data_IF_891781341135
#
_entry.id   IF_891781341135
#
_cell.length_a   1.000
_cell.length_b   1.000
_cell.length_c   1.000
_cell.angle_alpha   90.00
_cell.angle_beta   90.00
_cell.angle_gamma   90.00
#
_symmetry.space_group_name_H-M   'P 1'
#
loop_
_entity.id
_entity.type
_entity.pdbx_description
1 polymer ?
#
# COMPACT_ATOMS: atom_id res chain seq x y z
N UNK A 1 29.34 35.11 -40.17
CA UNK A 1 27.72 34.87 -39.73
C UNK A 1 27.73 33.40 -39.66
N UNK A 2 28.38 32.45 -38.89
CA UNK A 2 28.27 31.26 -38.09
C UNK A 2 28.08 31.37 -36.83
N UNK A 3 27.31 32.46 -35.98
CA UNK A 3 27.37 32.01 -34.41
C UNK A 3 25.71 32.17 -34.11
N UNK A 4 25.43 32.13 -34.97
CA UNK A 4 23.39 32.37 -34.33
C UNK A 4 22.55 30.78 -34.58
N UNK A 5 23.02 30.26 -35.18
CA UNK A 5 22.65 28.77 -35.41
C UNK A 5 22.60 27.60 -34.50
N UNK A 6 24.42 27.41 -33.26
CA UNK A 6 24.62 27.09 -32.31
C UNK A 6 23.39 27.65 -31.15
N UNK A 7 22.79 28.59 -31.15
CA UNK A 7 21.74 28.71 -29.81
C UNK A 7 20.36 28.14 -30.36
N UNK A 8 19.78 28.38 -31.24
CA UNK A 8 18.81 27.83 -31.73
C UNK A 8 18.63 26.25 -31.34
N UNK A 9 19.77 25.59 -31.42
CA UNK A 9 19.32 24.09 -31.22
C UNK A 9 19.76 23.64 -30.02
N UNK A 10 20.31 24.55 -29.83
CA UNK A 10 20.49 23.99 -27.74
C UNK A 10 19.33 24.52 -26.97
N UNK A 11 18.57 25.42 -27.09
CA UNK A 11 17.01 25.74 -26.39
C UNK A 11 16.01 24.83 -26.83
N UNK A 12 16.17 24.51 -28.29
CA UNK A 12 15.03 23.33 -28.41
C UNK A 12 15.44 22.16 -28.12
N UNK A 13 16.58 22.13 -28.13
CA UNK A 13 16.72 20.59 -27.23
C UNK A 13 16.86 20.39 -25.97
N UNK A 14 17.22 22.02 -24.86
CA UNK A 14 16.53 21.93 -23.78
C UNK A 14 15.29 21.88 -23.54
N UNK A 15 13.93 22.80 -24.68
CA UNK A 15 13.06 22.10 -24.19
C UNK A 15 12.32 20.84 -24.76
N UNK A 16 12.77 19.93 -25.39
CA UNK A 16 12.25 18.78 -25.36
C UNK A 16 12.36 18.18 -24.18
N UNK A 17 14.09 18.27 -23.97
CA UNK A 17 14.48 17.61 -22.49
C UNK A 17 12.99 17.64 -21.47
N UNK A 18 12.73 19.17 -20.92
CA UNK A 18 12.34 19.93 -20.10
C UNK A 18 10.99 19.14 -20.00
N UNK A 19 10.11 19.42 -21.94
CA UNK A 19 8.76 18.73 -21.89
C UNK A 19 8.90 17.36 -21.48
N UNK A 20 9.62 16.23 -21.68
CA UNK A 20 9.92 14.75 -21.29
C UNK A 20 10.19 14.42 -20.14
N UNK A 21 10.63 15.20 -19.10
CA UNK A 21 10.78 15.15 -17.74
C UNK A 21 9.41 15.87 -16.80
N UNK A 22 8.86 16.50 -17.28
CA UNK A 22 7.35 16.99 -17.26
C UNK A 22 6.54 15.82 -17.57
N UNK A 23 6.61 15.47 -18.16
CA UNK A 23 5.95 14.34 -18.98
C UNK A 23 6.14 12.98 -18.07
N UNK A 24 7.23 12.48 -17.80
CA UNK A 24 7.74 11.15 -17.04
C UNK A 24 7.44 11.55 -15.86
N UNK A 25 7.42 13.00 -14.85
CA UNK A 25 6.84 12.85 -13.76
C UNK A 25 5.23 12.63 -13.69
N UNK A 26 4.54 13.26 -14.66
CA UNK A 26 2.97 13.33 -14.67
C UNK A 26 2.42 11.59 -14.61
N UNK A 27 3.32 11.14 -15.82
CA UNK A 27 2.92 9.66 -15.21
C UNK A 27 3.18 8.37 -13.97
N UNK A 28 4.52 9.05 -13.51
CA UNK A 28 5.19 8.47 -12.51
C UNK A 28 4.03 8.80 -11.07
N UNK A 29 3.19 9.76 -11.13
CA UNK A 29 2.16 10.05 -10.43
C UNK A 29 1.07 9.46 -10.40
N UNK A 30 0.62 8.75 -11.39
CA UNK A 30 -0.12 7.62 -11.31
C UNK A 30 -0.88 6.49 -10.63
N UNK A 31 -1.83 6.47 -9.65
CA UNK A 31 -2.07 5.34 -8.70
C UNK A 31 -3.36 4.98 -9.56
N UNK A 32 -3.55 3.46 -9.12
CA UNK A 32 -4.78 2.62 -9.00
C UNK A 32 -4.68 2.02 -7.47
N UNK A 33 -6.43 1.91 -7.30
CA UNK A 33 -6.46 0.83 -6.08
C UNK A 33 -7.39 0.36 -6.51
N UNK A 34 -7.56 -1.02 -6.24
CA UNK A 34 -8.17 -2.46 -6.56
C UNK A 34 -9.76 -2.43 -5.55
N UNK A 35 -10.72 -2.08 -6.03
CA UNK A 35 -12.48 -2.58 -5.54
C UNK A 35 -11.86 -3.08 -4.09
N UNK A 36 -11.06 -3.87 -4.40
CA UNK A 36 -11.00 -4.65 -2.74
C UNK A 36 -10.01 -4.62 -1.77
N UNK A 37 -9.09 -3.55 -2.01
CA UNK A 37 -8.90 -2.56 -1.26
C UNK A 37 -8.72 -1.46 -0.83
N UNK A 38 -7.93 -0.98 0.33
CA UNK A 38 -8.02 0.43 0.70
C UNK A 38 -6.58 0.90 0.76
N UNK A 39 -6.25 1.97 0.46
CA UNK A 39 -5.05 2.78 0.21
C UNK A 39 -5.28 3.63 1.49
N UNK A 40 -3.87 3.45 1.92
CA UNK A 40 -3.36 4.28 3.13
C UNK A 40 -2.24 5.62 2.50
N UNK A 41 -2.74 6.94 2.01
CA UNK A 41 -1.43 7.67 2.21
C UNK A 41 -1.02 7.87 2.74
N UNK A 42 0.50 8.18 2.45
CA UNK A 42 1.87 8.66 3.60
C UNK A 42 2.07 9.55 2.94
N UNK A 43 2.05 11.24 3.74
CA UNK A 43 2.72 12.22 2.99
C UNK A 43 4.14 12.32 3.75
N UNK A 44 5.32 12.18 3.48
CA UNK A 44 6.40 12.59 4.35
C UNK A 44 6.50 13.74 5.06
N UNK A 45 5.89 15.15 4.58
CA UNK A 45 5.97 16.60 4.74
C UNK A 45 4.88 16.64 6.25
N UNK A 46 3.84 15.66 6.13
CA UNK A 46 2.90 15.58 7.06
C UNK A 46 1.85 14.50 7.33
N UNK A 47 2.34 13.85 8.39
CA UNK A 47 2.18 12.27 8.83
C UNK A 47 0.57 12.12 9.08
N UNK A 48 -0.27 13.03 8.41
CA UNK A 48 -1.79 12.70 8.07
C UNK A 48 -1.98 11.15 7.28
N UNK A 49 -2.04 10.35 7.90
CA UNK A 49 -1.95 9.31 7.26
C UNK A 49 -4.04 9.57 6.55
N UNK A 50 -3.89 9.40 5.34
CA UNK A 50 -5.80 9.36 4.75
C UNK A 50 -5.83 7.93 4.45
N UNK A 51 -7.17 7.48 5.00
CA UNK A 51 -7.29 6.31 3.86
C UNK A 51 -8.18 6.92 2.50
N UNK A 52 -8.04 6.21 1.52
CA UNK A 52 -8.43 6.42 0.13
C UNK A 52 -9.23 5.35 -0.31
N UNK A 53 -10.42 5.68 -0.95
CA UNK A 53 -10.83 4.89 -1.38
C UNK A 53 -10.65 4.00 -2.72
N UNK A 54 -10.91 2.81 -2.96
CA UNK A 54 -10.35 2.12 -4.23
C UNK A 54 -10.90 3.16 -5.66
N UNK A 55 -10.14 3.46 -6.41
CA UNK A 55 -10.29 4.17 -7.86
C UNK A 55 -8.63 4.05 -8.37
N UNK A 56 -8.88 5.44 -9.45
CA UNK A 56 -7.50 5.87 -9.80
C UNK A 56 -6.96 7.34 -9.59
N UNK A 57 -6.05 8.04 -8.93
CA UNK A 57 -5.73 9.44 -8.91
C UNK A 57 -4.28 9.76 -8.92
N UNK A 58 -4.07 10.73 -8.92
CA UNK A 58 -2.52 11.07 -9.03
C UNK A 58 -2.38 11.59 -7.47
N UNK A 59 -0.49 11.10 -7.07
CA UNK A 59 -0.09 11.76 -6.20
C UNK A 59 1.28 12.28 -6.74
N UNK A 60 1.79 12.92 -5.95
CA UNK A 60 3.03 13.62 -5.89
C UNK A 60 4.22 13.23 -6.02
N UNK A 61 4.50 12.37 -6.72
CA UNK A 61 5.99 11.50 -6.57
C UNK A 61 7.02 12.22 -5.69
N UNK A 62 7.70 11.73 -4.90
CA UNK A 62 8.96 11.69 -4.04
C UNK A 62 8.55 12.02 -2.57
N UNK A 63 7.17 12.68 -2.54
CA UNK A 63 6.59 13.07 -1.21
C UNK A 63 5.61 12.52 -0.53
N UNK A 64 5.07 11.62 -1.59
CA UNK A 64 3.87 11.01 -0.88
C UNK A 64 3.74 9.37 -1.50
N UNK A 65 3.47 8.10 -0.30
CA UNK A 65 3.70 7.01 -0.88
C UNK A 65 2.17 6.16 -0.41
N UNK A 66 1.88 5.41 -1.38
CA UNK A 66 0.11 4.75 -1.13
C UNK A 66 0.79 3.25 -1.04
N UNK A 67 0.33 2.99 0.60
CA UNK A 67 -0.15 1.49 0.78
C UNK A 67 -0.92 0.47 0.71
N UNK A 68 -1.21 -0.41 0.04
CA UNK A 68 -2.96 -0.77 -0.41
C UNK A 68 -3.02 -1.71 0.75
N UNK A 69 -3.99 -2.45 1.49
CA UNK A 69 -4.21 -3.19 2.16
C UNK A 69 -5.66 -3.67 2.37
N UNK A 70 -5.39 -5.06 1.75
CA UNK A 70 -6.75 -6.21 1.48
C UNK A 70 -8.11 -5.96 2.07
N UNK A 71 -9.14 -5.41 2.36
CA UNK A 71 -10.11 -5.47 3.28
C UNK A 71 -11.42 -6.20 2.87
N UNK A 72 -11.33 -7.82 2.20
CA UNK A 72 -11.69 -8.58 1.90
C UNK A 72 -11.97 -9.43 3.66
N UNK A 73 -13.08 -10.23 3.39
CA UNK A 73 -13.06 -11.48 4.55
C UNK A 73 -11.62 -12.14 4.27
N UNK A 74 -10.82 -12.65 5.21
CA UNK A 74 -9.54 -13.54 4.96
C UNK A 74 -10.05 -14.95 6.08
N UNK A 75 -9.80 -15.59 5.74
CA UNK A 75 -9.92 -17.12 6.36
C UNK A 75 -8.33 -17.79 6.68
N UNK A 76 -8.16 -17.24 8.15
CA UNK A 76 -7.17 -17.78 8.50
C UNK A 76 -7.29 -19.47 9.52
N UNK A 77 -6.48 -19.90 9.55
CA UNK A 77 -6.63 -21.51 9.94
C UNK A 77 -5.62 -21.99 10.84
N UNK A 78 -5.79 -22.31 11.90
CA UNK A 78 -5.01 -23.04 12.91
C UNK A 78 -4.89 -24.37 13.11
N UNK A 79 -3.93 -25.22 12.75
CA UNK A 79 -4.47 -26.59 13.30
C UNK A 79 -3.56 -26.83 14.78
N UNK A 80 -4.05 -27.13 16.18
CA UNK A 80 -4.03 -26.71 17.35
C UNK A 80 -4.37 -28.75 17.65
N UNK A 81 -3.07 -28.90 18.18
CA UNK A 81 -3.09 -30.38 18.93
C UNK A 81 -3.09 -30.10 20.32
N UNK A 82 -4.05 -31.00 20.62
CA UNK A 82 -4.75 -30.99 22.17
C UNK A 82 -4.21 -32.42 22.27
N UNK A 83 -3.80 -32.81 23.97
CA UNK A 83 -3.74 -33.72 24.39
C UNK A 83 -5.35 -34.67 25.21
N UNK A 84 -5.80 -34.98 24.69
CA UNK A 84 -6.90 -35.48 25.47
C UNK A 84 -6.53 -36.20 26.61
N UNK A 85 -7.20 -36.46 28.03
CA UNK A 85 -6.82 -37.13 29.20
C UNK A 85 -6.67 -38.43 29.22
N UNK A 86 -7.18 -39.34 28.04
CA UNK A 86 -6.95 -40.55 27.83
C UNK A 86 -5.44 -40.86 26.69
N UNK A 87 -4.40 -39.66 26.87
CA UNK A 87 -3.38 -39.73 26.25
C UNK A 87 -3.77 -39.34 24.84
N UNK A 88 -4.95 -39.68 23.64
CA UNK A 88 -4.63 -39.40 22.67
C UNK A 88 -4.63 -38.19 21.73
N UNK A 89 -3.85 -38.26 20.84
CA UNK A 89 -3.54 -37.04 20.54
C UNK A 89 -4.83 -36.57 19.34
N UNK A 90 -5.38 -35.65 19.76
CA UNK A 90 -6.65 -35.14 19.09
C UNK A 90 -5.95 -33.54 18.49
N UNK A 91 -6.04 -33.60 16.83
CA UNK A 91 -6.12 -32.65 16.20
C UNK A 91 -7.44 -31.49 15.64
N UNK A 92 -7.40 -30.25 16.22
CA UNK A 92 -8.42 -29.72 16.18
C UNK A 92 -8.22 -29.04 15.03
N UNK A 93 -8.81 -28.42 13.95
CA UNK A 93 -8.63 -27.20 13.33
C UNK A 93 -9.38 -26.51 13.67
N UNK A 94 -9.25 -24.71 13.73
CA UNK A 94 -9.80 -23.82 14.32
C UNK A 94 -10.28 -22.53 13.22
N UNK A 95 -10.68 -22.38 12.37
CA UNK A 95 -10.83 -20.99 11.69
C UNK A 95 -11.59 -19.94 11.75
N UNK A 96 -10.64 -18.74 11.67
CA UNK A 96 -11.17 -17.44 11.78
C UNK A 96 -11.14 -16.72 11.20
N UNK A 97 -12.48 -16.33 10.59
CA UNK A 97 -12.75 -15.33 9.37
C UNK A 97 -12.34 -13.92 10.04
N UNK A 98 -11.79 -12.88 9.35
CA UNK A 98 -11.78 -11.60 9.72
C UNK A 98 -11.52 -10.61 8.61
N UNK A 99 -11.60 -9.39 8.97
CA UNK A 99 -11.17 -8.67 8.14
C UNK A 99 -10.83 -7.15 8.55
N UNK A 100 -10.42 -6.37 7.49
CA UNK A 100 -10.07 -5.36 7.93
C UNK A 100 -11.41 -4.41 7.53
N UNK A 101 -11.39 -3.35 8.57
CA UNK A 101 -12.21 -2.28 8.91
C UNK A 101 -11.65 -0.52 8.02
N UNK A 102 -12.65 -0.85 6.30
CA UNK A 102 -11.90 0.06 5.70
C UNK A 102 -12.01 1.24 6.25
N UNK A 103 -12.65 2.13 7.08
CA UNK A 103 -12.37 3.56 7.87
C UNK A 103 -11.42 3.15 8.42
N UNK A 104 -10.94 2.11 9.36
CA UNK A 104 -9.47 1.88 10.02
C UNK A 104 -8.42 1.85 9.54
N UNK A 105 -8.19 1.52 8.86
CA UNK A 105 -7.39 0.84 7.71
C UNK A 105 -5.80 1.68 8.25
N UNK A 106 -6.12 3.37 8.12
CA UNK A 106 -4.88 4.48 8.44
C UNK A 106 -4.44 4.00 10.08
N UNK A 107 -5.75 3.68 10.80
CA UNK A 107 -5.14 3.51 12.28
C UNK A 107 -4.54 2.40 12.52
N UNK A 108 -4.61 1.42 11.62
CA UNK A 108 -4.27 -0.38 11.92
C UNK A 108 -2.30 0.14 11.34
N UNK A 109 -3.03 0.80 10.16
CA UNK A 109 -1.17 0.89 9.89
C UNK A 109 -0.22 1.80 10.86
N UNK A 110 -0.98 2.98 11.52
CA UNK A 110 -0.17 3.47 12.37
C UNK A 110 0.75 2.18 13.78
N UNK A 111 -0.71 2.14 14.52
CA UNK A 111 -0.14 0.95 15.94
C UNK A 111 0.24 -0.38 15.60
N UNK A 112 0.09 -0.81 14.42
CA UNK A 112 0.31 -2.51 13.96
C UNK A 112 1.29 -2.12 12.83
N UNK A 113 1.87 -1.05 12.13
CA UNK A 113 2.41 -1.42 10.39
C UNK A 113 1.78 -2.69 9.94
N UNK A 114 2.81 -3.20 8.78
CA UNK A 114 2.12 -3.87 7.61
C UNK A 114 1.90 -5.94 8.21
N UNK A 115 2.72 -5.74 9.01
CA UNK A 115 2.20 -6.94 10.10
C UNK A 115 1.02 -7.27 10.87
N UNK A 116 -0.24 -6.27 10.44
CA UNK A 116 -1.13 -6.37 11.85
C UNK A 116 -1.75 -7.95 12.09
N UNK A 117 -1.06 -8.41 10.79
CA UNK A 117 -1.83 -9.90 10.81
C UNK A 117 -1.38 -11.06 11.97
N UNK A 118 -0.04 -11.17 11.75
CA UNK A 118 1.06 -11.81 12.96
C UNK A 118 0.73 -11.06 14.20
N UNK A 119 0.35 -9.93 14.16
CA UNK A 119 1.00 -9.39 15.72
C UNK A 119 -0.60 -9.58 16.59
N UNK A 120 -2.06 -9.43 16.03
CA UNK A 120 -3.40 -9.57 16.69
C UNK A 120 -3.62 -10.83 16.26
N UNK A 121 -3.44 -11.98 15.11
CA UNK A 121 -3.93 -13.04 15.17
C UNK A 121 -3.34 -14.27 15.80
N UNK A 122 -1.87 -14.52 15.92
CA UNK A 122 -1.37 -15.27 15.90
C UNK A 122 -1.45 -15.58 17.91
N UNK A 123 -1.46 -14.55 18.44
CA UNK A 123 -1.30 -14.20 20.23
C UNK A 123 -3.29 -14.40 20.36
N UNK A 124 -3.98 -14.24 19.60
CA UNK A 124 -5.24 -14.61 19.95
C UNK A 124 -6.00 -16.16 19.81
N UNK A 125 -4.93 -16.37 19.25
CA UNK A 125 -5.46 -18.25 19.02
C UNK A 125 -4.68 -19.29 19.91
N UNK A 126 -3.62 -18.83 20.80
CA UNK A 126 -2.72 -19.78 21.37
C UNK A 126 -3.19 -19.60 22.98
#
# INVERSE_FOLDING_TARGET
MSQMQLGSGIKTGATIILVLAILATLSAGFYTIDGTERGVKLNWKNPEMVSIQPGWGLLIPYQQTIETYNIQTQKYVISVGSASKDLQSVQTEVALNWRLDPEKVAFVHIDLGHNAESIIIDPAIR
#
